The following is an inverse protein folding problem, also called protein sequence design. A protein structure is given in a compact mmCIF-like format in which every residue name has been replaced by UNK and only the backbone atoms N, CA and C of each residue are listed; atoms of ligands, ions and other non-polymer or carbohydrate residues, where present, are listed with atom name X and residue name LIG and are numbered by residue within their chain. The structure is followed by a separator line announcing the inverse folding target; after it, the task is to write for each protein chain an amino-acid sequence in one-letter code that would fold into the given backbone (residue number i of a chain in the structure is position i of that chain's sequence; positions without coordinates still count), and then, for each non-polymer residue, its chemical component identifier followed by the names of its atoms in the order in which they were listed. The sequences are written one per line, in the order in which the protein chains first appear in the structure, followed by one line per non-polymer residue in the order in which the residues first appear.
data_IF_625696361927
#
_entry.id   IF_625696361927
#
_cell.length_a   1.000
_cell.length_b   1.000
_cell.length_c   1.000
_cell.angle_alpha   90.00
_cell.angle_beta   90.00
_cell.angle_gamma   90.00
#
_symmetry.space_group_name_H-M   'P 1'
#
loop_
_entity.id
_entity.type
_entity.pdbx_description
1 polymer ?
#
# COMPACT_ATOMS: atom_id res chain seq x y z
N UNK A 1 -24.57 -6.10 16.52
CA UNK A 1 -24.02 -7.36 16.03
C UNK A 1 -23.59 -6.94 14.08
N UNK A 2 -25.24 -7.06 13.53
CA UNK A 2 -25.23 -6.42 12.47
C UNK A 2 -24.43 -5.42 12.19
N UNK A 3 -24.46 -4.13 13.29
CA UNK A 3 -24.26 -2.86 12.73
C UNK A 3 -22.15 -2.92 13.28
N UNK A 4 -22.24 -3.73 14.15
CA UNK A 4 -20.67 -3.85 13.89
C UNK A 4 -19.66 -4.53 12.68
N UNK A 5 -20.59 -5.80 12.43
CA UNK A 5 -19.84 -6.09 10.86
C UNK A 5 -20.00 -5.04 9.85
N UNK A 6 -21.33 -4.38 9.87
CA UNK A 6 -20.89 -3.25 8.78
C UNK A 6 -20.21 -2.13 9.40
N UNK A 7 -19.95 -1.93 10.22
CA UNK A 7 -18.75 -0.70 10.48
C UNK A 7 -17.55 -1.63 10.29
N UNK A 8 -17.13 -2.67 10.50
CA UNK A 8 -15.88 -3.61 10.30
C UNK A 8 -15.86 -3.38 8.69
N UNK A 9 -16.88 -3.89 8.15
CA UNK A 9 -16.52 -4.12 6.84
C UNK A 9 -16.48 -2.58 5.84
N UNK A 10 -17.11 -1.52 6.57
CA UNK A 10 -16.52 -0.29 6.15
C UNK A 10 -15.45 0.53 6.07
N UNK A 11 -14.79 0.11 7.08
CA UNK A 11 -13.22 -0.02 7.59
C UNK A 11 -12.35 -0.55 6.47
N UNK A 12 -12.96 -2.36 5.99
CA UNK A 12 -12.21 -2.74 4.85
C UNK A 12 -12.02 -2.00 3.55
N UNK A 13 -13.14 -1.22 2.91
CA UNK A 13 -13.61 -0.56 2.32
C UNK A 13 -12.87 0.46 2.01
N UNK A 14 -12.87 1.17 3.14
CA UNK A 14 -12.13 2.70 3.50
C UNK A 14 -10.29 2.08 2.85
N UNK A 15 -9.93 1.02 4.00
CA UNK A 15 -8.84 0.58 3.38
C UNK A 15 -8.26 -0.08 1.93
N UNK A 16 -9.34 -1.02 1.05
CA UNK A 16 -8.82 -1.31 0.06
C UNK A 16 -9.05 0.15 -1.27
N UNK A 17 -9.83 1.27 -0.91
CA UNK A 17 -10.00 2.40 -1.27
C UNK A 17 -8.72 3.44 -1.53
N UNK A 18 -8.15 2.89 0.09
CA UNK A 18 -6.86 4.04 0.25
C UNK A 18 -5.55 3.85 -0.24
N UNK A 19 -5.29 2.17 -0.07
CA UNK A 19 -4.53 1.55 -1.27
C UNK A 19 -4.59 1.59 -2.67
N UNK A 20 -5.87 1.88 -3.08
CA UNK A 20 -6.26 2.00 -4.64
C UNK A 20 -5.65 3.66 -5.04
N UNK A 21 -5.92 4.46 -3.80
CA UNK A 21 -5.77 6.09 -4.21
C UNK A 21 -4.33 5.94 -4.17
N UNK A 22 -3.40 5.19 -2.97
CA UNK A 22 -1.83 5.68 -2.94
C UNK A 22 -1.36 5.04 -4.41
N UNK A 23 -1.96 3.99 -5.13
CA UNK A 23 -1.29 3.37 -6.11
C UNK A 23 -0.97 4.54 -7.30
N UNK A 24 -2.62 5.22 -7.46
CA UNK A 24 -2.60 6.44 -8.29
C UNK A 24 -1.78 7.21 -8.36
N UNK A 25 -1.90 7.93 -6.94
CA UNK A 25 -0.86 9.27 -6.60
C UNK A 25 0.52 8.53 -6.68
N UNK A 26 0.76 7.65 -6.49
CA UNK A 26 2.81 6.89 -6.95
C UNK A 26 2.97 7.44 -8.24
N UNK A 27 1.72 7.21 -9.58
CA UNK A 27 2.18 7.19 -10.74
C UNK A 27 2.20 8.54 -10.89
N UNK A 28 0.99 9.66 -10.57
CA UNK A 28 1.55 11.01 -10.72
C UNK A 28 2.58 11.55 -10.23
N UNK A 29 2.43 11.49 -8.86
CA UNK A 29 4.20 11.91 -8.58
C UNK A 29 5.41 11.49 -9.07
N UNK A 30 5.53 9.85 -9.18
CA UNK A 30 6.64 9.73 -10.75
C UNK A 30 6.63 10.31 -11.55
N UNK A 31 5.51 10.75 -12.77
CA UNK A 31 5.54 11.26 -13.58
C UNK A 31 5.74 12.57 -13.63
N UNK A 32 5.22 13.69 -12.36
CA UNK A 32 5.67 14.73 -12.28
C UNK A 32 7.35 14.95 -12.03
N UNK A 33 7.89 14.39 -10.96
CA UNK A 33 8.85 14.03 -11.09
C UNK A 33 10.08 13.83 -11.68
N UNK A 34 9.67 12.99 -12.80
CA UNK A 34 10.31 13.07 -14.29
C UNK A 34 10.06 14.37 -15.03
N UNK A 35 8.94 14.51 -15.11
CA UNK A 35 9.12 15.66 -15.68
C UNK A 35 9.19 17.03 -15.40
N UNK A 36 9.60 17.29 -14.20
CA UNK A 36 10.28 18.34 -13.62
C UNK A 36 11.98 18.50 -14.71
N UNK A 37 11.86 19.77 -15.24
CA UNK A 37 12.96 20.06 -15.87
C UNK A 37 14.14 20.61 -15.08
N UNK A 38 14.99 19.75 -14.77
CA UNK A 38 16.15 20.27 -13.97
C UNK A 38 18.03 20.00 -15.10
N UNK A 39 18.80 20.75 -15.16
CA UNK A 39 19.80 20.52 -15.65
C UNK A 39 21.11 19.16 -15.32
N UNK A 40 20.56 18.72 -13.89
CA UNK A 40 21.33 17.65 -13.61
C UNK A 40 21.18 16.20 -13.80
N UNK A 41 21.41 15.35 -15.14
CA UNK A 41 21.38 13.91 -15.20
C UNK A 41 21.18 13.17 -13.93
N UNK A 42 20.79 13.06 -12.59
CA UNK A 42 20.79 12.72 -11.72
C UNK A 42 19.29 12.98 -10.95
N UNK A 43 18.75 13.69 -11.61
CA UNK A 43 17.05 14.13 -10.98
C UNK A 43 16.28 13.14 -11.30
N UNK A 44 16.80 12.20 -11.95
CA UNK A 44 15.73 11.14 -12.36
C UNK A 44 15.65 10.27 -11.18
N UNK A 45 16.48 10.37 -10.66
CA UNK A 45 16.46 9.40 -9.27
C UNK A 45 15.57 9.65 -8.04
N UNK A 46 15.42 11.25 -8.34
CA UNK A 46 13.87 11.56 -6.99
C UNK A 46 13.10 10.97 -7.60
N UNK A 47 12.22 10.51 -8.64
CA UNK A 47 11.01 9.86 -8.88
C UNK A 47 11.13 8.63 -8.02
N UNK A 48 12.13 7.80 -7.70
CA UNK A 48 11.97 6.91 -6.77
C UNK A 48 11.79 7.07 -5.22
N UNK A 49 11.78 8.43 -4.83
CA UNK A 49 11.58 8.53 -3.34
C UNK A 49 9.52 8.58 -3.25
N UNK A 50 8.88 9.35 -4.12
CA UNK A 50 7.20 9.10 -4.10
C UNK A 50 7.24 7.66 -3.95
N UNK A 51 8.09 6.70 -5.34
CA UNK A 51 7.87 5.44 -5.36
C UNK A 51 7.54 4.73 -4.32
N UNK A 52 8.93 4.45 -3.56
CA UNK A 52 9.06 3.99 -2.04
C UNK A 52 8.18 4.25 -1.00
N UNK A 53 8.09 5.60 -1.12
CA UNK A 53 7.13 5.93 0.43
C UNK A 53 5.35 5.44 -0.35
N UNK A 54 5.26 5.42 -1.08
CA UNK A 54 3.42 5.10 -1.86
C UNK A 54 4.23 3.74 -1.54
N UNK A 55 5.13 3.29 -2.33
CA UNK A 55 5.21 1.24 -1.73
C UNK A 55 4.85 0.70 -0.40
N UNK A 56 5.69 1.14 0.76
CA UNK A 56 5.39 1.22 2.04
C UNK A 56 3.72 1.60 2.52
N UNK A 57 3.18 2.63 2.11
CA UNK A 57 1.86 3.22 2.47
C UNK A 57 0.82 1.93 1.78
N UNK A 58 1.41 1.76 0.86
CA UNK A 58 0.20 0.79 0.11
C UNK A 58 0.38 -0.71 1.06
N UNK A 59 1.78 -1.01 1.13
CA UNK A 59 1.96 -2.37 2.28
C UNK A 59 1.07 -2.32 3.52
N UNK A 60 1.14 -0.98 4.14
CA UNK A 60 0.55 -0.65 5.49
C UNK A 60 -0.92 -0.65 5.13
N UNK A 61 -1.37 -0.08 4.09
CA UNK A 61 -3.46 -0.30 4.17
C UNK A 61 -3.57 -1.77 3.82
N UNK A 62 -3.06 -2.42 3.16
CA UNK A 62 -3.10 -3.75 2.63
C UNK A 62 -2.94 -4.67 4.36
N UNK A 63 -2.03 -3.99 4.88
CA UNK A 63 -1.47 -4.98 6.58
C UNK A 63 -3.22 -4.50 7.16
N UNK A 64 -3.37 -3.43 7.65
CA UNK A 64 -4.63 -2.76 8.19
C UNK A 64 -5.49 -3.88 7.72
N UNK A 65 -6.28 -3.82 6.09
CA UNK A 65 -7.17 -4.42 5.72
C UNK A 65 -7.26 -5.76 6.10
N UNK A 66 -5.86 -6.89 5.93
CA UNK A 66 -6.25 -8.13 6.24
C UNK A 66 -6.60 -7.85 7.82
N UNK A 67 -5.88 -7.57 9.16
CA UNK A 67 -5.78 -7.33 9.97
C UNK A 67 -7.69 -6.82 9.97
N UNK A 68 -8.43 -6.09 9.78
CA UNK A 68 -9.55 -6.00 9.97
C UNK A 68 -10.84 -7.21 9.25
N UNK A 69 -10.09 -7.71 8.46
CA UNK A 69 -10.87 -9.01 7.65
C UNK A 69 -10.50 -10.28 8.74
N UNK A 70 -9.64 -10.09 9.43
CA UNK A 70 -9.19 -11.33 11.01
C UNK A 70 -10.35 -11.18 11.68
N UNK A 71 -10.33 -9.54 12.16
CA UNK A 71 -11.55 -9.31 12.80
C UNK A 71 -13.03 -9.53 12.65
N UNK A 72 -13.24 -9.45 11.46
CA UNK A 72 -14.45 -9.68 10.97
C UNK A 72 -14.60 -10.97 11.08
N UNK A 73 -13.63 -12.13 10.84
CA UNK A 73 -14.11 -13.73 10.82
C UNK A 73 -14.49 -14.35 12.16
N UNK A 74 -13.74 -13.22 13.44
CA UNK A 74 -13.56 -13.19 14.85
C UNK A 74 -15.19 -13.21 15.25
N UNK A 75 -15.74 -12.02 15.20
CA UNK A 75 -16.44 -11.02 15.13
C UNK A 75 -17.87 -11.98 15.00
N UNK A 76 -18.25 -12.51 13.48
CA UNK A 76 -18.91 -13.92 12.60
C UNK A 76 -19.01 -14.77 14.13
N UNK A 77 -17.86 -15.47 14.32
CA UNK A 77 -17.76 -16.82 15.12
C UNK A 77 -17.94 -16.98 16.68
N UNK A 78 -17.98 -15.41 16.68
CA UNK A 78 -18.10 -15.24 18.42
C UNK A 78 -19.25 -14.84 18.80
N UNK A 79 -19.63 -13.13 17.99
CA UNK A 79 -20.67 -12.95 18.64
C UNK A 79 -22.13 -13.30 19.00
N UNK A 80 -22.29 -14.17 18.42
CA UNK A 80 -23.70 -15.32 19.60
C UNK A 80 -23.58 -15.85 20.37
N UNK A 81 -21.99 -16.29 20.66
CA UNK A 81 -21.57 -17.01 21.76
C UNK A 81 -20.87 -16.17 23.17
N UNK A 82 -20.62 -15.15 22.94
CA UNK A 82 -19.91 -14.48 23.77
C UNK A 82 -19.86 -13.02 23.86
N UNK A 83 -20.32 -12.21 24.42
CA UNK A 83 -20.25 -10.57 24.69
C UNK A 83 -18.37 -10.08 24.52
N UNK A 84 -17.71 -10.83 24.77
CA UNK A 84 -15.96 -10.52 24.98
C UNK A 84 -15.60 -9.55 23.89
N UNK A 85 -14.92 -8.22 24.00
CA UNK A 85 -14.61 -7.43 23.49
C UNK A 85 -15.91 -6.39 22.36
N UNK A 86 -17.17 -6.74 22.85
CA UNK A 86 -18.06 -5.86 22.68
C UNK A 86 -18.06 -4.60 22.19
N UNK A 87 -17.96 -4.00 20.96
CA UNK A 87 -17.64 -2.87 20.21
C UNK A 87 -16.17 -2.37 20.08
N UNK A 88 -14.96 -3.34 20.34
CA UNK A 88 -13.77 -3.29 20.20
C UNK A 88 -13.40 -3.74 18.91
N UNK A 89 -13.18 -2.42 18.06
CA UNK A 89 -12.56 -2.25 17.13
C UNK A 89 -11.08 -2.50 17.05
N UNK A 90 -10.58 -2.58 17.95
CA UNK A 90 -9.30 -2.73 17.64
C UNK A 90 -8.68 -4.21 17.01
N UNK A 91 -8.52 -3.77 15.72
CA UNK A 91 -7.73 -5.06 14.92
C UNK A 91 -6.12 -5.46 15.03
N UNK A 92 -5.51 -4.63 16.09
CA UNK A 92 -3.93 -5.05 16.38
C UNK A 92 -4.35 -6.49 17.08
N UNK A 93 -5.21 -6.95 17.92
CA UNK A 93 -4.85 -8.12 18.40
C UNK A 93 -4.63 -9.64 17.96
N UNK A 94 -4.87 -9.09 16.33
CA UNK A 94 -4.71 -10.13 15.49
C UNK A 94 -3.28 -9.87 14.70
N UNK A 95 -2.74 -9.14 14.93
CA UNK A 95 -1.17 -9.04 14.36
C UNK A 95 -0.42 -10.04 14.38
N UNK A 96 -0.62 -11.31 14.75
CA UNK A 96 0.11 -12.32 14.90
C UNK A 96 -0.12 -13.17 13.94
N UNK A 97 -1.46 -13.26 13.58
CA UNK A 97 -2.06 -14.06 12.43
C UNK A 97 -2.60 -13.69 10.87
N UNK A 98 -1.54 -12.62 10.87
CA UNK A 98 -0.84 -11.47 9.84
C UNK A 98 0.22 -11.61 9.35
N UNK A 99 0.46 -11.80 8.07
CA UNK A 99 1.82 -11.55 7.59
C UNK A 99 2.27 -9.94 8.01
N UNK A 100 3.85 -10.14 8.04
CA UNK A 100 4.48 -8.27 8.49
C UNK A 100 4.18 -7.81 7.40
N UNK A 101 4.26 -6.60 7.85
CA UNK A 101 3.88 -5.22 6.27
C UNK A 101 5.20 -5.67 5.62
N UNK A 102 6.30 -5.96 5.63
CA UNK A 102 7.71 -5.79 4.92
C UNK A 102 7.22 -7.40 4.23
N UNK A 103 6.84 -7.85 4.37
CA UNK A 103 6.73 -9.34 3.41
C UNK A 103 5.54 -9.05 2.62
N UNK A 104 4.45 -8.23 3.12
CA UNK A 104 2.96 -7.72 2.39
C UNK A 104 3.73 -6.97 1.37
N UNK A 105 4.96 -6.10 1.08
CA UNK A 105 5.43 -4.99 0.93
C UNK A 105 5.93 -5.80 -0.02
N UNK A 106 6.72 -7.02 0.17
CA UNK A 106 7.16 -7.84 -1.28
C UNK A 106 6.63 -8.57 -1.86
N UNK A 107 4.80 -8.57 -1.46
CA UNK A 107 3.96 -9.95 -2.09
C UNK A 107 3.74 -9.69 -3.33
N UNK A 108 3.50 -10.48 -4.27
CA UNK A 108 2.95 -10.77 -5.64
C UNK A 108 2.57 -9.32 -6.04
N UNK A 109 1.49 -9.14 -5.77
CA UNK A 109 0.84 -7.96 -6.30
C UNK A 109 1.39 -6.83 -6.01
N UNK A 110 2.01 -5.92 -4.97
CA UNK A 110 3.12 -4.68 -5.03
C UNK A 110 3.67 -5.06 -5.34
N UNK A 111 4.93 -6.04 -5.63
CA UNK A 111 5.75 -6.46 -6.24
C UNK A 111 5.87 -5.96 -7.68
N UNK A 112 4.79 -6.49 -8.46
CA UNK A 112 4.47 -6.41 -10.21
C UNK A 112 4.46 -4.94 -10.06
N UNK A 113 3.18 -4.39 -9.14
CA UNK A 113 3.03 -3.03 -9.52
C UNK A 113 3.97 -2.28 -9.52
N UNK A 114 4.48 -1.90 -8.28
CA UNK A 114 5.96 -0.58 -7.95
C UNK A 114 7.27 -1.69 -8.57
N UNK A 115 7.73 -2.75 -8.50
CA UNK A 115 8.74 -2.90 -9.55
C UNK A 115 8.52 -2.87 -10.91
N UNK A 116 7.49 -2.88 -11.87
CA UNK A 116 7.31 -2.39 -12.98
C UNK A 116 7.41 -0.78 -13.16
N UNK A 117 7.09 -0.06 -12.58
CA UNK A 117 7.20 1.49 -12.27
C UNK A 117 8.95 1.66 -12.36
N UNK A 118 9.82 1.04 -10.78
CA UNK A 118 11.00 0.84 -10.77
C UNK A 118 11.60 0.41 -11.80
N UNK A 119 11.42 -0.45 -13.05
CA UNK A 119 12.22 -0.65 -14.10
C UNK A 119 11.78 0.22 -15.53
N UNK A 120 10.77 1.01 -14.90
CA UNK A 120 10.55 1.86 -16.34
C UNK A 120 11.06 3.02 -16.00
N UNK A 121 11.36 3.61 -14.43
CA UNK A 121 12.57 4.81 -14.18
C UNK A 121 13.75 4.23 -14.60
N UNK A 122 13.93 2.92 -14.38
CA UNK A 122 15.77 2.91 -14.38
C UNK A 122 16.14 2.61 -16.04
N UNK A 123 14.96 2.28 -17.01
CA UNK A 123 14.91 2.40 -18.27
C UNK A 123 15.49 3.90 -18.74
N UNK A 124 14.07 4.78 -18.27
CA UNK A 124 14.74 6.19 -18.93
C UNK A 124 15.72 6.62 -18.07
N UNK A 125 16.20 6.14 -16.93
CA UNK A 125 17.19 6.67 -16.73
C UNK A 125 19.02 6.59 -17.63
N UNK A 126 18.80 5.53 -17.64
CA UNK A 126 19.63 4.78 -18.45
C UNK A 126 20.02 5.87 -19.98
N UNK A 127 18.54 5.61 -20.42
CA UNK A 127 18.19 6.40 -21.54
C UNK A 127 19.23 8.12 -21.51
N UNK A 128 18.84 8.61 -20.50
CA UNK A 128 19.15 9.62 -20.32
C UNK A 128 20.22 10.20 -19.78
N UNK A 129 21.13 9.47 -19.37
CA UNK A 129 22.76 9.30 -19.52
C UNK A 129 23.21 8.90 -20.57
N UNK A 130 22.73 7.80 -21.57
CA UNK A 130 23.27 7.92 -22.53
C UNK A 130 23.58 9.31 -23.47
N UNK A 131 21.95 9.74 -23.54
CA UNK A 131 21.57 10.77 -24.33
C UNK A 131 22.66 11.94 -24.02
N UNK A 132 22.99 12.52 -22.91
CA UNK A 132 23.17 13.84 -22.32
C UNK A 132 25.12 13.28 -21.93
N UNK A 133 25.26 11.72 -21.90
CA UNK A 133 26.53 11.79 -21.96
C UNK A 133 27.78 11.84 -22.74
N UNK A 134 26.87 11.86 -23.88
CA UNK A 134 27.69 12.13 -25.36
C UNK A 134 28.00 13.41 -25.58
#
# INVERSE_FOLDING_TARGET
MLKEIEIIQDIIKRMAFNSFMIKGWAITLVVVALLLRGTEKYQVWIAFVPLLVFWFLDAYFLWQERLYRKLYEWVINNRLKTDEYLFDMNAYRFKDEVQSKFRIMFSITLGWFYGSIAILIIIYALVVLITKGG
#
